data_IF_429484013600
#
_entry.id   IF_429484013600
#
_cell.length_a   1.000
_cell.length_b   1.000
_cell.length_c   1.000
_cell.angle_alpha   90.00
_cell.angle_beta   90.00
_cell.angle_gamma   90.00
#
_symmetry.space_group_name_H-M   'P 1'
#
loop_
_entity.id
_entity.type
_entity.pdbx_description
1 polymer ?
#
# COMPACT_ATOMS: atom_id res chain seq x y z
N UNK A 1 -34.81 -7.41 24.54
CA UNK A 1 -34.62 -6.62 22.99
C UNK A 1 -34.66 -7.42 22.13
N UNK A 2 -34.94 -7.58 21.13
CA UNK A 2 -34.41 -8.21 19.91
C UNK A 2 -33.61 -7.83 19.08
N UNK A 3 -33.02 -8.21 17.58
CA UNK A 3 -32.21 -7.39 17.69
C UNK A 3 -32.20 -6.44 16.81
N UNK A 4 -33.30 -6.77 16.07
CA UNK A 4 -33.64 -5.14 15.18
C UNK A 4 -33.92 -4.21 16.64
N UNK A 5 -34.41 -4.51 17.61
CA UNK A 5 -34.49 -2.81 19.03
C UNK A 5 -33.29 -2.56 19.15
N UNK A 6 -32.18 -3.55 19.41
CA UNK A 6 -30.53 -3.57 19.45
C UNK A 6 -30.16 -2.43 18.68
N UNK A 7 -30.26 -3.16 17.63
CA UNK A 7 -29.88 -2.19 16.36
C UNK A 7 -30.32 -0.33 15.87
N UNK A 8 -31.74 -0.73 16.51
CA UNK A 8 -32.36 0.81 16.32
C UNK A 8 -31.68 1.70 17.49
N UNK A 9 -31.82 0.92 18.34
CA UNK A 9 -31.37 2.24 20.03
C UNK A 9 -29.53 2.24 19.12
N UNK A 10 -28.88 1.43 18.80
CA UNK A 10 -27.61 1.62 18.62
C UNK A 10 -27.69 3.19 17.56
N UNK A 11 -28.37 3.14 16.78
CA UNK A 11 -27.97 3.82 15.30
C UNK A 11 -28.71 5.45 15.64
N UNK A 12 -29.22 5.37 16.90
CA UNK A 12 -30.37 6.65 16.77
C UNK A 12 -29.28 7.13 17.97
N UNK A 13 -28.84 6.71 18.62
CA UNK A 13 -27.53 7.39 19.82
C UNK A 13 -26.91 8.44 19.15
N UNK A 14 -26.48 8.77 18.41
CA UNK A 14 -25.75 9.76 17.25
C UNK A 14 -26.33 10.02 15.99
N UNK A 15 -25.94 11.21 15.49
CA UNK A 15 -26.19 11.90 14.04
C UNK A 15 -25.19 10.77 12.92
N UNK A 16 -24.80 9.59 13.17
CA UNK A 16 -24.03 9.10 11.97
C UNK A 16 -24.11 9.58 10.52
N UNK A 17 -25.33 9.52 10.51
CA UNK A 17 -25.96 9.70 8.75
C UNK A 17 -25.14 10.99 8.57
N UNK A 18 -25.09 12.22 9.49
CA UNK A 18 -25.01 13.57 9.08
C UNK A 18 -23.40 13.51 9.34
N UNK A 19 -22.74 12.96 9.84
CA UNK A 19 -21.24 12.82 10.27
C UNK A 19 -20.94 12.51 8.77
N UNK A 20 -20.97 10.71 8.60
CA UNK A 20 -20.43 10.60 7.33
C UNK A 20 -20.71 11.42 6.23
N UNK A 21 -22.45 12.29 6.42
CA UNK A 21 -22.44 13.24 4.78
C UNK A 21 -21.36 14.53 4.72
N UNK A 22 -21.26 14.88 6.06
CA UNK A 22 -20.03 15.90 6.11
C UNK A 22 -18.65 15.02 5.74
N UNK A 23 -18.32 14.70 6.13
CA UNK A 23 -16.98 13.68 7.02
C UNK A 23 -16.14 13.46 5.53
N UNK A 24 -16.97 12.17 5.09
CA UNK A 24 -16.28 11.33 4.07
C UNK A 24 -16.20 12.12 3.04
N UNK A 25 -15.12 11.57 1.80
CA UNK A 25 -15.08 11.88 0.68
C UNK A 25 -14.63 10.56 0.32
N UNK A 26 -14.78 10.40 -1.16
CA UNK A 26 -14.68 9.21 -2.06
C UNK A 26 -13.88 9.94 -3.00
N UNK A 27 -12.83 8.88 -3.23
CA UNK A 27 -11.93 8.83 -4.33
C UNK A 27 -12.52 8.10 -5.37
N UNK A 28 -13.60 8.90 -6.34
CA UNK A 28 -14.07 8.83 -7.28
C UNK A 28 -13.57 8.33 -8.55
N UNK A 29 -13.13 7.17 -9.26
CA UNK A 29 -13.08 6.93 -10.36
C UNK A 29 -13.56 7.60 -11.78
N UNK A 30 -14.54 7.80 -11.47
CA UNK A 30 -15.47 8.55 -12.90
C UNK A 30 -14.86 10.13 -13.37
N UNK A 31 -14.43 10.83 -12.06
CA UNK A 31 -13.44 12.15 -12.67
C UNK A 31 -12.33 12.20 -12.78
N UNK A 32 -11.65 11.12 -12.71
CA UNK A 32 -9.98 10.85 -13.11
C UNK A 32 -9.57 11.62 -14.58
N UNK A 33 -9.26 12.60 -15.13
CA UNK A 33 -8.69 13.28 -16.08
C UNK A 33 -7.72 12.26 -16.54
N UNK A 34 -7.88 12.03 -18.19
CA UNK A 34 -6.87 10.97 -18.69
C UNK A 34 -5.65 11.66 -19.20
N UNK A 35 -5.50 12.97 -18.83
CA UNK A 35 -4.29 13.65 -18.90
C UNK A 35 -3.30 13.37 -17.27
N UNK A 36 -3.98 13.12 -16.53
CA UNK A 36 -3.14 12.31 -14.93
C UNK A 36 -2.86 11.24 -15.38
N UNK A 37 -2.72 10.29 -16.07
CA UNK A 37 -1.84 9.21 -16.84
C UNK A 37 -0.45 9.77 -16.46
N UNK A 38 0.25 8.85 -16.17
CA UNK A 38 2.44 8.90 -16.25
C UNK A 38 2.36 8.74 -17.55
N UNK A 39 3.05 9.66 -18.72
CA UNK A 39 3.61 9.10 -19.80
C UNK A 39 4.82 7.83 -19.38
N UNK A 40 4.20 7.22 -20.55
CA UNK A 40 5.28 5.98 -20.81
C UNK A 40 6.65 6.41 -20.36
N UNK A 41 7.54 5.58 -20.07
CA UNK A 41 8.72 5.55 -19.58
C UNK A 41 10.04 5.54 -21.05
N UNK A 42 10.63 5.91 -21.46
CA UNK A 42 11.45 5.68 -22.82
C UNK A 42 12.08 4.07 -22.47
N UNK A 43 12.18 3.33 -23.94
CA UNK A 43 13.01 2.11 -23.66
C UNK A 43 14.03 1.77 -22.88
N UNK A 44 14.84 2.75 -23.17
CA UNK A 44 16.15 2.86 -21.97
C UNK A 44 16.03 3.14 -21.02
N UNK A 45 15.51 3.95 -20.29
CA UNK A 45 15.01 3.87 -18.98
C UNK A 45 14.24 3.05 -18.34
N UNK A 46 13.37 2.59 -19.16
CA UNK A 46 12.27 1.33 -18.68
C UNK A 46 13.66 0.16 -18.50
N UNK A 47 14.19 0.19 -19.86
CA UNK A 47 15.00 -1.10 -19.44
C UNK A 47 16.17 -1.15 -18.22
N UNK A 48 17.07 0.42 -17.70
CA UNK A 48 17.63 0.55 -16.66
C UNK A 48 16.59 -0.11 -15.44
N UNK A 49 15.49 0.71 -15.05
CA UNK A 49 14.37 0.42 -14.10
C UNK A 49 14.16 -1.44 -13.84
N UNK A 50 14.19 -1.74 -15.18
CA UNK A 50 13.58 -3.42 -15.18
C UNK A 50 14.85 -4.19 -14.43
N UNK A 51 16.12 -3.84 -15.01
CA UNK A 51 17.24 -4.13 -14.18
C UNK A 51 17.46 -3.93 -12.74
N UNK A 52 17.36 -2.41 -12.40
CA UNK A 52 17.29 -2.38 -11.04
C UNK A 52 16.49 -3.03 -9.97
N UNK A 53 15.29 -3.12 -10.90
CA UNK A 53 14.17 -3.91 -9.94
C UNK A 53 13.88 -5.29 -10.23
N UNK A 54 15.10 -6.14 -10.74
CA UNK A 54 15.38 -7.61 -10.60
C UNK A 54 14.31 -8.03 -11.64
N UNK A 55 13.33 -7.39 -12.45
CA UNK A 55 12.56 -7.92 -13.43
C UNK A 55 13.14 -8.48 -14.61
N UNK A 56 12.81 -10.21 -14.66
CA UNK A 56 12.92 -10.90 -15.61
C UNK A 56 12.49 -11.28 -16.54
N UNK A 57 12.97 -11.80 -17.92
CA UNK A 57 11.96 -12.03 -18.62
C UNK A 57 10.70 -12.98 -18.82
N UNK A 58 11.03 -13.62 -17.54
CA UNK A 58 10.28 -14.48 -17.58
C UNK A 58 9.08 -14.22 -16.57
N UNK A 59 8.83 -13.31 -15.78
CA UNK A 59 8.15 -12.41 -15.14
C UNK A 59 7.35 -11.65 -15.97
N UNK A 60 8.27 -11.10 -17.05
CA UNK A 60 7.28 -10.01 -17.74
C UNK A 60 6.25 -11.23 -18.82
N UNK A 61 6.74 -12.41 -19.24
CA UNK A 61 5.86 -12.82 -20.20
C UNK A 61 4.97 -13.65 -19.87
N UNK A 62 5.17 -14.85 -18.15
CA UNK A 62 3.94 -15.23 -17.44
C UNK A 62 3.46 -14.66 -16.77
N UNK A 63 3.87 -13.56 -15.93
CA UNK A 63 3.20 -13.24 -14.96
C UNK A 63 2.53 -11.96 -15.51
N UNK A 64 3.53 -10.63 -16.11
CA UNK A 64 2.88 -9.27 -15.92
C UNK A 64 2.01 -9.66 -17.58
N UNK A 65 2.38 -10.18 -18.38
CA UNK A 65 1.43 -9.96 -19.66
C UNK A 65 -0.15 -10.76 -19.79
N UNK A 66 -0.08 -11.70 -18.84
CA UNK A 66 -1.33 -12.36 -18.09
C UNK A 66 -1.94 -11.34 -17.26
N UNK A 67 -1.35 -10.92 -16.67
CA UNK A 67 -2.12 -9.61 -15.60
C UNK A 67 -2.86 -8.69 -16.66
N UNK A 68 -1.84 -8.37 -17.34
CA UNK A 68 -2.42 -6.97 -18.59
C UNK A 68 -3.60 -7.55 -19.74
N UNK A 69 -3.21 -8.65 -19.92
CA UNK A 69 -4.53 -9.35 -21.05
C UNK A 69 -5.32 -9.19 -20.80
N UNK A 70 -5.56 -10.57 -19.74
CA UNK A 70 -6.53 -11.51 -18.89
C UNK A 70 -7.21 -10.90 -17.56
N UNK A 71 -6.73 -10.04 -17.19
CA UNK A 71 -7.10 -9.55 -15.79
C UNK A 71 -7.20 -10.09 -14.59
N UNK A 72 -6.24 -11.51 -14.69
CA UNK A 72 -6.38 -12.76 -14.28
C UNK A 72 -4.95 -13.40 -13.79
N UNK A 73 -4.78 -13.57 -12.67
CA UNK A 73 -3.66 -14.09 -12.09
C UNK A 73 -3.08 -14.97 -12.85
N UNK A 74 -2.15 -15.54 -13.07
CA UNK A 74 -1.32 -16.62 -14.24
C UNK A 74 -1.45 -17.74 -13.04
N UNK A 75 -2.26 -18.66 -14.46
CA UNK A 75 -2.37 -20.33 -13.77
C UNK A 75 -1.50 -20.92 -14.21
N UNK A 76 -0.46 -21.89 -12.94
CA UNK A 76 0.63 -22.65 -13.62
C UNK A 76 -0.26 -24.27 -13.24
N UNK A 77 1.07 -24.64 -13.07
CA UNK A 77 1.00 -26.23 -12.78
C UNK A 77 2.36 -26.87 -12.14
N UNK A 78 1.95 -28.27 -11.34
CA UNK A 78 3.49 -28.63 -11.18
C UNK A 78 3.56 -27.96 -9.45
N UNK A 79 4.14 -28.88 -8.84
CA UNK A 79 5.04 -28.04 -8.05
C UNK A 79 5.62 -27.15 -7.93
N UNK A 80 6.25 -26.16 -7.04
CA UNK A 80 7.34 -25.38 -7.05
C UNK A 80 8.52 -26.37 -6.35
N UNK A 81 9.67 -26.78 -7.13
CA UNK A 81 10.72 -27.41 -7.39
C UNK A 81 12.01 -26.60 -6.61
N UNK A 82 11.99 -25.26 -7.13
CA UNK A 82 12.95 -24.37 -6.85
C UNK A 82 13.19 -23.77 -5.28
N UNK A 83 15.11 -23.81 -5.13
CA UNK A 83 15.29 -24.28 -4.08
C UNK A 83 14.78 -23.08 -3.21
N UNK A 84 14.18 -23.32 -1.24
CA UNK A 84 13.99 -22.09 -0.87
C UNK A 84 14.81 -21.10 -1.08
N UNK A 85 14.40 -19.29 -0.72
CA UNK A 85 14.98 -18.36 -1.39
C UNK A 85 16.70 -18.40 -0.35
N UNK A 86 16.36 -18.48 0.72
CA UNK A 86 18.11 -18.73 1.70
C UNK A 86 18.86 -19.82 0.95
N UNK A 87 18.59 -21.14 0.13
CA UNK A 87 19.43 -21.61 -0.39
C UNK A 87 20.00 -21.55 -1.81
N UNK A 88 19.02 -20.59 -2.19
CA UNK A 88 19.46 -20.03 -4.48
C UNK A 88 20.83 -19.60 -4.24
N UNK A 89 20.99 -19.95 -5.23
CA UNK A 89 22.45 -19.30 -5.94
C UNK A 89 21.75 -18.20 -6.71
N UNK A 90 20.92 -17.72 -7.04
CA UNK A 90 19.92 -16.35 -7.74
C UNK A 90 19.64 -15.63 -6.89
N UNK A 91 19.42 -14.46 -6.95
CA UNK A 91 19.32 -13.58 -6.24
C UNK A 91 17.80 -13.28 -6.45
N UNK A 92 17.04 -13.71 -5.45
CA UNK A 92 15.54 -13.71 -5.13
C UNK A 92 14.90 -12.59 -4.61
N UNK A 93 13.55 -12.33 -5.10
CA UNK A 93 12.82 -11.24 -4.38
C UNK A 93 12.80 -11.53 -3.04
N UNK A 94 13.04 -10.18 -2.55
CA UNK A 94 12.88 -10.20 -1.06
C UNK A 94 10.96 -10.87 -0.50
N UNK A 95 10.40 -10.77 -1.39
CA UNK A 95 8.45 -11.40 -1.08
C UNK A 95 8.99 -12.79 -0.80
N UNK A 96 9.96 -13.70 -1.40
CA UNK A 96 9.55 -14.89 -1.52
C UNK A 96 10.17 -15.42 0.08
N UNK A 97 10.69 -14.77 0.97
CA UNK A 97 11.22 -15.37 1.88
C UNK A 97 9.48 -15.22 2.94
N UNK A 98 8.53 -14.53 2.51
CA UNK A 98 7.48 -14.60 2.91
C UNK A 98 6.62 -15.59 2.91
N UNK A 99 5.99 -16.52 3.16
CA UNK A 99 5.05 -17.35 2.99
C UNK A 99 3.75 -16.81 3.47
N UNK A 100 2.49 -16.91 2.68
CA UNK A 100 1.07 -16.48 3.19
C UNK A 100 0.78 -18.02 4.04
N UNK A 101 0.20 -17.45 5.24
CA UNK A 101 -0.49 -18.36 6.45
C UNK A 101 -1.75 -18.42 5.36
N UNK A 102 -2.34 -19.75 5.86
CA UNK A 102 -3.99 -20.36 5.49
C UNK A 102 -4.25 -20.99 6.76
N UNK A 103 -5.60 -20.67 7.24
CA UNK A 103 -6.30 -21.51 8.27
C UNK A 103 -6.44 -23.05 7.73
N UNK A 104 -6.22 -23.62 8.72
CA UNK A 104 -6.49 -25.16 8.65
C UNK A 104 -7.20 -25.65 9.58
N UNK A 105 -8.18 -26.40 9.75
CA UNK A 105 -8.96 -26.68 11.12
C UNK A 105 -9.96 -25.94 11.93
N UNK A 106 -8.87 -24.61 12.63
CA UNK A 106 -9.35 -23.91 13.40
C UNK A 106 -10.73 -23.27 13.11
N UNK A 107 -10.42 -22.23 11.69
CA UNK A 107 -11.34 -21.30 11.42
C UNK A 107 -11.32 -22.23 9.73
N UNK A 108 -12.36 -22.22 9.05
CA UNK A 108 -12.61 -22.48 7.29
C UNK A 108 -12.15 -21.04 6.97
N UNK A 109 -11.32 -21.39 5.54
CA UNK A 109 -11.23 -19.99 4.45
C UNK A 109 -12.90 -19.68 3.65
N UNK A 110 -12.86 -18.15 3.46
CA UNK A 110 -13.64 -18.28 2.60
C UNK A 110 -13.54 -18.05 1.15
N UNK A 111 -14.71 -18.27 0.24
CA UNK A 111 -14.89 -18.01 -1.33
C UNK A 111 -14.67 -16.77 -1.53
N UNK A 112 -13.64 -16.32 -1.79
CA UNK A 112 -13.33 -15.10 -2.45
C UNK A 112 -14.42 -14.22 -3.55
N UNK A 113 -14.75 -15.74 -4.66
CA UNK A 113 -15.47 -15.55 -5.72
C UNK A 113 -16.94 -15.93 -5.59
N UNK A 114 -17.47 -16.98 -4.55
CA UNK A 114 -19.03 -17.27 -4.20
C UNK A 114 -19.76 -16.37 -3.37
N UNK A 115 -18.38 -15.96 -2.21
CA UNK A 115 -18.67 -15.01 -1.17
C UNK A 115 -18.50 -13.96 -1.03
N UNK A 116 -18.32 -13.27 -2.27
CA UNK A 116 -17.79 -11.72 -2.67
C UNK A 116 -18.54 -10.70 -1.58
N UNK A 117 -19.50 -10.52 -1.25
CA UNK A 117 -20.44 -9.89 -1.14
C UNK A 117 -20.04 -9.20 0.20
N UNK A 118 -19.72 -10.89 1.18
CA UNK A 118 -19.17 -10.36 2.75
C UNK A 118 -17.40 -9.47 2.78
N UNK A 119 -16.73 -9.85 1.66
CA UNK A 119 -15.50 -9.39 1.84
C UNK A 119 -15.11 -8.04 0.84
N UNK A 120 -14.20 -7.03 1.45
CA UNK A 120 -13.77 -5.79 1.01
C UNK A 120 -12.69 -5.83 1.29
N UNK A 121 -12.46 -4.79 -0.21
CA UNK A 121 -10.40 -4.26 -0.40
C UNK A 121 -11.11 -2.73 -0.15
N UNK A 122 -11.69 -1.99 0.72
CA UNK A 122 -12.59 -0.71 1.15
C UNK A 122 -11.22 -0.29 1.96
N UNK A 123 -10.37 0.96 2.13
CA UNK A 123 -9.37 1.48 2.34
C UNK A 123 -9.87 2.97 2.92
N UNK A 124 -9.57 2.82 3.74
CA UNK A 124 -10.00 4.65 4.77
C UNK A 124 -8.69 5.47 5.03
N UNK A 125 -8.47 6.38 3.83
CA UNK A 125 -7.46 7.52 4.58
C UNK A 125 -7.78 8.16 5.27
N UNK A 126 -6.82 8.49 6.11
CA UNK A 126 -7.14 9.74 7.24
C UNK A 126 -6.73 9.17 9.06
N UNK A 127 -7.17 10.46 9.53
CA UNK A 127 -6.33 10.22 11.29
C UNK A 127 -7.32 9.11 11.95
N UNK A 128 -6.77 8.38 12.08
CA UNK A 128 -7.44 7.75 13.62
C UNK A 128 -7.80 8.11 14.13
N UNK A 129 -9.18 8.51 14.99
CA UNK A 129 -9.84 9.27 16.18
C UNK A 129 -9.52 8.49 17.53
N UNK A 130 -9.47 9.32 18.37
CA UNK A 130 -10.22 8.38 19.76
C UNK A 130 -10.94 7.01 19.77
N UNK A 131 -10.97 5.91 19.85
CA UNK A 131 -12.00 4.87 19.96
C UNK A 131 -13.28 5.13 20.80
N UNK A 132 -12.49 5.80 21.72
CA UNK A 132 -13.56 6.27 23.24
C UNK A 132 -14.33 7.34 22.84
N UNK A 133 -13.88 8.02 22.05
CA UNK A 133 -14.71 9.98 21.67
C UNK A 133 -15.92 9.52 20.74
N UNK A 134 -17.06 9.47 20.78
CA UNK A 134 -17.87 9.27 19.80
C UNK A 134 -18.18 10.78 19.30
N UNK A 135 -17.86 11.02 18.02
CA UNK A 135 -17.59 12.29 17.42
C UNK A 135 -17.44 12.13 16.03
N UNK A 136 -18.00 13.67 15.22
CA UNK A 136 -17.60 13.93 13.55
C UNK A 136 -16.24 13.30 13.27
N UNK A 137 -15.30 13.87 13.74
CA UNK A 137 -14.07 13.30 13.44
C UNK A 137 -14.21 11.67 12.88
N UNK A 138 -13.97 11.30 13.68
CA UNK A 138 -14.26 9.82 12.79
C UNK A 138 -14.56 9.17 11.35
N UNK A 139 -15.29 10.34 10.81
CA UNK A 139 -16.27 10.55 9.30
C UNK A 139 -15.02 11.82 8.63
N UNK A 140 -13.84 12.03 8.98
CA UNK A 140 -12.88 13.03 8.23
C UNK A 140 -11.87 12.20 7.77
N UNK A 141 -12.68 11.27 6.63
CA UNK A 141 -11.89 10.17 6.24
C UNK A 141 -11.87 10.11 4.47
N UNK A 142 -11.21 9.89 3.37
CA UNK A 142 -10.83 9.15 2.34
C UNK A 142 -11.08 7.67 2.50
N UNK A 143 -12.25 7.69 1.56
CA UNK A 143 -12.36 6.13 1.15
C UNK A 143 -11.76 5.97 -0.03
N UNK A 144 -11.42 5.19 0.03
CA UNK A 144 -10.95 4.51 -1.65
C UNK A 144 -11.40 2.71 -1.56
N UNK A 145 -11.74 2.30 -3.15
CA UNK A 145 -12.15 0.71 -2.83
C UNK A 145 -11.63 -0.31 -3.00
N UNK A 146 -9.99 0.23 -3.23
CA UNK A 146 -9.14 -1.17 -3.17
C UNK A 146 -7.85 -0.01 -2.57
N UNK A 147 -7.02 -0.96 -1.91
CA UNK A 147 -5.61 -0.27 -1.45
C UNK A 147 -4.68 -0.56 -2.40
N UNK A 148 -5.05 -1.10 -3.81
CA UNK A 148 -3.76 -0.94 -4.86
C UNK A 148 -4.71 0.59 -5.67
N UNK A 149 -3.72 1.86 -6.22
CA UNK A 149 -4.19 2.91 -6.47
C UNK A 149 -3.31 2.52 -8.18
N UNK A 150 -4.06 3.28 -9.38
CA UNK A 150 -3.66 3.81 -10.45
C UNK A 150 -2.78 4.65 -10.18
N UNK A 151 -1.81 5.45 -11.18
CA UNK A 151 -0.76 6.58 -10.90
C UNK A 151 -2.17 7.56 -11.11
N UNK A 152 -3.42 7.57 -11.89
CA UNK A 152 -4.09 8.71 -11.83
C UNK A 152 -4.65 8.73 -10.80
N UNK A 153 -5.37 8.15 -9.86
CA UNK A 153 -5.82 8.03 -8.86
C UNK A 153 -4.60 8.27 -7.77
N UNK A 154 -3.17 8.00 -7.49
CA UNK A 154 -2.22 8.35 -7.08
C UNK A 154 -2.22 10.18 -6.45
N UNK A 155 -2.56 10.72 -7.94
CA UNK A 155 -1.90 12.26 -8.32
C UNK A 155 -3.31 12.83 -7.65
N UNK A 156 -4.39 12.11 -8.19
CA UNK A 156 -5.35 13.00 -7.08
C UNK A 156 -5.80 13.15 -5.94
N UNK A 157 -5.39 12.29 -5.37
CA UNK A 157 -4.91 11.86 -3.86
C UNK A 157 -4.26 13.29 -3.14
N UNK A 158 -3.04 13.25 -3.95
CA UNK A 158 -2.00 13.85 -3.46
C UNK A 158 -2.22 15.49 -4.37
N UNK A 159 -3.65 15.79 -4.62
CA UNK A 159 -3.51 17.28 -5.82
C UNK A 159 -4.66 17.74 -4.57
N UNK A 160 -4.95 19.15 -5.01
CA UNK A 160 -5.32 19.95 -4.70
C UNK A 160 -6.95 20.17 -3.56
N UNK A 161 -7.63 18.88 -4.01
CA UNK A 161 -8.78 18.84 -3.07
C UNK A 161 -8.68 17.73 -2.18
N UNK A 162 -7.45 17.22 -1.69
CA UNK A 162 -7.32 15.84 -1.19
C UNK A 162 -5.98 16.90 0.11
N UNK A 163 -5.17 15.47 -0.11
CA UNK A 163 -3.66 16.02 0.61
C UNK A 163 -3.06 16.83 0.47
N UNK A 164 -2.67 18.02 -0.59
CA UNK A 164 -1.98 18.55 -1.53
C UNK A 164 -1.07 19.01 -0.13
N UNK A 165 -1.51 19.25 0.52
CA UNK A 165 -0.44 20.40 1.97
C UNK A 165 -0.15 19.40 2.71
N UNK A 166 -0.87 18.27 3.44
CA UNK A 166 -0.21 16.98 4.51
C UNK A 166 -0.20 15.86 3.90
N UNK A 167 0.62 15.97 2.67
CA UNK A 167 0.99 14.85 2.65
C UNK A 167 3.12 14.85 2.34
N UNK A 168 3.89 13.74 2.94
CA UNK A 168 5.24 14.02 2.58
C UNK A 168 5.87 12.86 1.39
N UNK A 169 6.76 13.48 0.69
CA UNK A 169 7.41 12.75 -0.16
C UNK A 169 8.66 12.33 0.63
N UNK A 170 8.64 10.41 0.79
CA UNK A 170 10.15 10.70 1.79
C UNK A 170 10.86 9.39 0.42
N UNK A 171 11.73 9.97 -0.14
CA UNK A 171 12.71 9.27 -1.11
C UNK A 171 13.43 7.75 -0.89
N UNK A 172 13.07 6.87 -0.95
CA UNK A 172 13.74 5.47 -0.92
C UNK A 172 15.08 5.25 -1.60
N UNK A 173 15.46 6.31 -2.40
CA UNK A 173 17.32 6.05 -2.90
C UNK A 173 17.81 7.02 -1.89
N UNK A 174 18.74 6.21 -1.17
CA UNK A 174 19.58 6.55 -0.44
C UNK A 174 21.38 6.63 -0.86
N UNK A 175 22.17 7.17 -0.17
CA UNK A 175 23.51 6.87 -0.23
C UNK A 175 23.65 5.73 -0.88
N UNK A 176 24.86 5.26 -1.73
CA UNK A 176 25.22 3.88 -2.52
C UNK A 176 26.75 3.89 -1.00
N UNK A 177 27.02 4.58 -0.61
CA UNK A 177 27.68 4.47 0.74
C UNK A 177 27.20 4.25 2.10
N UNK A 178 25.65 4.20 2.23
CA UNK A 178 25.41 3.65 3.28
C UNK A 178 25.30 2.52 3.77
N UNK A 179 25.35 1.79 4.71
CA UNK A 179 24.64 0.94 5.09
C UNK A 179 23.19 0.49 5.06
N UNK A 180 22.60 -0.97 4.95
CA UNK A 180 20.95 -0.42 4.75
C UNK A 180 20.69 0.06 6.10
N UNK A 181 21.22 -0.47 7.25
CA UNK A 181 20.30 0.32 8.87
C UNK A 181 20.75 1.55 8.54
N UNK A 182 21.51 2.02 8.24
CA UNK A 182 22.02 3.75 8.14
C UNK A 182 20.64 4.13 7.00
N UNK A 183 20.21 3.73 6.24
CA UNK A 183 19.56 3.98 4.77
C UNK A 183 18.40 3.92 5.95
N UNK A 184 17.73 3.26 6.77
CA UNK A 184 16.64 2.74 7.27
C UNK A 184 16.26 3.94 8.46
N UNK A 185 17.16 4.44 8.97
CA UNK A 185 17.72 5.09 9.86
C UNK A 185 16.84 6.34 9.70
N UNK A 186 17.53 6.79 8.16
CA UNK A 186 17.99 8.31 8.17
C UNK A 186 16.07 7.93 7.29
N UNK A 187 15.22 7.16 6.54
CA UNK A 187 13.90 7.15 6.09
C UNK A 187 13.15 7.56 7.77
N UNK A 188 13.87 6.52 8.88
CA UNK A 188 12.35 6.84 9.77
C UNK A 188 12.29 8.21 10.79
N UNK A 189 13.75 8.69 10.32
CA UNK A 189 14.11 10.36 10.87
C UNK A 189 13.03 11.16 10.08
N UNK A 190 13.08 11.02 8.62
CA UNK A 190 12.71 11.95 7.87
C UNK A 190 11.00 11.74 7.61
N UNK A 191 10.51 10.43 8.20
CA UNK A 191 9.04 10.28 8.44
C UNK A 191 8.98 11.36 9.76
N UNK A 192 9.66 11.07 10.89
CA UNK A 192 9.20 11.99 12.04
C UNK A 192 9.25 13.41 11.82
N UNK A 193 10.52 13.55 11.10
CA UNK A 193 10.34 15.19 10.87
C UNK A 193 9.02 15.85 10.06
N UNK A 194 8.56 14.56 8.91
CA UNK A 194 7.08 14.74 8.31
C UNK A 194 6.14 14.61 9.26
N UNK A 195 6.18 13.89 9.92
CA UNK A 195 4.82 13.84 11.34
C UNK A 195 4.66 14.78 11.91
N UNK A 196 6.38 15.65 12.43
CA UNK A 196 6.46 16.85 13.58
C UNK A 196 5.66 18.33 12.54
N UNK A 197 6.08 18.18 11.03
CA UNK A 197 5.74 19.45 10.48
C UNK A 197 3.87 19.24 9.66
N UNK A 198 3.05 18.18 10.54
CA UNK A 198 1.91 18.01 10.59
C UNK A 198 1.54 17.41 9.23
N UNK A 199 2.42 16.55 8.54
CA UNK A 199 2.04 16.09 7.67
C UNK A 199 1.52 14.95 8.10
N UNK A 200 -0.31 14.08 7.46
CA UNK A 200 -1.11 13.14 7.59
C UNK A 200 -0.62 11.91 6.67
N UNK A 201 0.16 11.91 5.55
CA UNK A 201 0.24 10.89 4.58
C UNK A 201 1.85 10.94 3.82
N UNK A 202 2.24 9.84 4.28
CA UNK A 202 3.78 9.25 4.15
C UNK A 202 3.70 8.52 2.58
N UNK A 203 4.14 9.19 1.60
CA UNK A 203 3.96 8.63 0.56
C UNK A 203 5.71 8.04 0.30
N UNK A 204 6.33 6.75 0.23
CA UNK A 204 7.38 5.84 0.07
C UNK A 204 7.35 5.78 -1.07
N UNK A 205 8.36 6.50 -1.46
CA UNK A 205 8.77 6.27 -3.11
C UNK A 205 10.20 5.96 -3.71
N UNK A 206 10.71 4.71 -4.26
CA UNK A 206 11.53 4.13 -5.06
C UNK A 206 11.81 5.13 -6.61
N UNK A 207 10.74 5.83 -6.99
CA UNK A 207 10.56 5.80 -8.47
C UNK A 207 11.85 6.18 -9.05
N UNK A 208 12.37 6.89 -8.57
CA UNK A 208 12.92 8.65 -8.67
C UNK A 208 14.81 8.17 -8.38
N UNK A 209 15.33 7.15 -10.15
CA UNK A 209 16.65 6.63 -9.43
C UNK A 209 17.26 7.56 -10.08
N UNK A 210 18.25 8.08 -9.30
CA UNK A 210 19.58 9.04 -9.16
C UNK A 210 21.05 8.37 -9.54
N UNK A 211 22.17 8.72 -10.49
CA UNK A 211 23.16 8.23 -9.97
C UNK A 211 24.01 8.43 -8.73
N UNK A 212 24.76 7.33 -8.19
CA UNK A 212 25.27 7.50 -6.87
C UNK A 212 24.26 7.14 -5.29
N UNK A 213 23.03 6.38 -5.78
CA UNK A 213 22.31 6.57 -4.85
C UNK A 213 21.42 5.10 -5.15
N UNK A 214 20.84 4.06 -4.02
CA UNK A 214 20.29 2.65 -4.28
C UNK A 214 18.73 2.88 -3.68
N UNK A 215 18.03 1.94 -4.05
CA UNK A 215 17.37 2.36 -4.09
C UNK A 215 16.67 1.22 -2.83
N UNK A 216 16.34 1.49 -1.58
CA UNK A 216 16.15 0.46 -0.21
C UNK A 216 14.81 0.09 -0.91
N UNK A 217 14.91 -1.43 -0.27
CA UNK A 217 13.49 -2.11 -0.71
C UNK A 217 12.94 -1.82 -0.20
N UNK A 218 11.17 -1.28 -1.15
CA UNK A 218 10.13 -0.98 -0.52
C UNK A 218 9.07 -1.50 1.01
N UNK A 219 9.96 -2.78 0.77
CA UNK A 219 8.83 -4.34 1.64
C UNK A 219 10.09 -3.48 3.19
N UNK A 220 10.95 -3.56 2.80
CA UNK A 220 11.88 -2.99 3.92
C UNK A 220 11.91 -1.60 4.74
N UNK A 221 11.57 -1.12 3.71
CA UNK A 221 11.48 0.30 4.50
C UNK A 221 9.53 0.99 4.77
N UNK A 222 9.02 0.09 4.08
CA UNK A 222 7.84 0.19 4.60
C UNK A 222 7.64 -0.80 5.94
N UNK A 223 8.15 -1.98 6.28
CA UNK A 223 7.96 -2.85 7.72
C UNK A 223 8.70 -1.89 9.02
N UNK A 224 9.90 -1.04 8.08
CA UNK A 224 10.83 -0.27 8.95
C UNK A 224 9.75 0.90 9.47
N UNK A 225 9.59 1.36 8.49
CA UNK A 225 8.30 2.74 8.80
C UNK A 225 7.44 2.85 10.28
N UNK A 226 7.05 1.46 9.72
CA UNK A 226 5.34 0.76 10.39
C UNK A 226 5.72 0.77 11.79
N UNK A 227 6.74 -0.08 12.30
CA UNK A 227 6.91 -0.59 13.23
C UNK A 227 7.91 0.41 14.06
N UNK A 228 8.86 1.01 14.03
CA UNK A 228 9.29 2.66 14.18
C UNK A 228 8.08 3.64 14.61
N UNK A 229 7.09 3.78 13.82
CA UNK A 229 5.62 4.74 14.20
C UNK A 229 4.92 3.76 15.59
N UNK A 230 4.89 2.49 15.03
CA UNK A 230 4.24 1.90 16.42
C UNK A 230 4.91 2.03 17.82
N UNK A 231 5.59 1.67 17.63
CA UNK A 231 6.99 2.20 19.02
C UNK A 231 7.36 3.23 19.61
N UNK A 232 6.48 4.63 18.30
CA UNK A 232 6.23 5.92 19.15
C UNK A 232 5.04 5.71 19.32
N UNK A 233 4.06 5.38 19.11
CA UNK A 233 3.23 5.62 19.55
C UNK A 233 2.46 6.55 18.39
N UNK A 234 2.81 6.57 17.21
CA UNK A 234 2.63 7.61 16.08
C UNK A 234 1.92 6.86 15.11
N UNK A 235 1.28 5.34 15.08
CA UNK A 235 0.98 5.25 13.57
C UNK A 235 -0.51 5.38 13.22
N UNK A 236 -1.58 5.36 14.35
CA UNK A 236 -2.34 5.86 14.34
C UNK A 236 -2.93 7.32 13.56
N UNK A 237 -1.85 8.46 13.22
CA UNK A 237 -2.11 9.78 13.42
C UNK A 237 -1.50 10.10 11.65
N UNK A 238 -1.07 8.60 10.97
CA UNK A 238 -0.36 9.44 9.61
C UNK A 238 -0.79 7.70 8.83
N UNK A 239 -0.71 8.33 7.74
CA UNK A 239 -1.49 6.39 6.27
C UNK A 239 0.16 6.90 5.73
N UNK A 240 0.73 5.43 5.54
CA UNK A 240 1.90 5.04 4.64
C UNK A 240 1.18 4.99 3.17
N UNK A 241 1.61 5.59 2.32
CA UNK A 241 1.21 5.03 0.84
C UNK A 241 2.66 4.67 0.40
N UNK A 242 2.76 3.24 -0.59
CA UNK A 242 4.42 3.24 -1.00
C UNK A 242 4.04 3.22 -2.34
N UNK A 243 4.62 3.87 -3.30
CA UNK A 243 4.85 4.01 -4.68
C UNK A 243 6.21 3.06 -4.98
N UNK A 244 6.23 1.88 -6.02
CA UNK A 244 7.21 1.46 -5.97
C UNK A 244 7.14 0.43 -7.08
N UNK A 245 8.55 0.31 -7.61
CA UNK A 245 9.05 -0.55 -8.73
C UNK A 245 9.23 -2.08 -8.72
N UNK A 246 8.86 -2.64 -6.95
CA UNK A 246 9.35 -4.02 -7.09
C UNK A 246 7.75 -4.88 -6.77
N UNK A 247 7.00 -4.22 -6.69
CA UNK A 247 5.36 -4.51 -6.22
C UNK A 247 4.61 -5.20 -7.88
N UNK A 248 4.37 -6.65 -8.20
CA UNK A 248 4.04 -6.27 -9.33
C UNK A 248 2.96 -7.89 -9.58
N UNK A 249 2.88 -8.40 -9.08
CA UNK A 249 1.99 -9.73 -8.20
C UNK A 249 1.24 -9.35 -7.11
N UNK A 250 -0.32 -10.51 -6.83
CA UNK A 250 -0.88 -10.57 -5.65
C UNK A 250 -0.46 -10.79 -4.43
N UNK A 251 0.73 -11.54 -4.05
CA UNK A 251 1.74 -11.75 -3.10
C UNK A 251 2.37 -10.64 -2.67
N UNK A 252 3.29 -9.57 -3.74
CA UNK A 252 3.81 -8.75 -3.48
C UNK A 252 2.88 -7.60 -2.01
N UNK A 253 1.93 -7.29 -3.34
CA UNK A 253 0.70 -6.34 -2.39
C UNK A 253 0.63 -6.54 -1.35
N UNK A 254 -0.01 -8.38 -1.18
CA UNK A 254 -0.59 -8.45 0.17
C UNK A 254 0.61 -8.53 1.27
N UNK A 255 2.29 -8.68 0.89
CA UNK A 255 3.10 -8.68 2.10
C UNK A 255 3.35 -7.23 2.25
N UNK A 256 3.07 -6.16 1.14
CA UNK A 256 3.54 -4.88 1.66
C UNK A 256 2.17 -4.26 2.50
N UNK A 257 0.80 -4.46 2.24
CA UNK A 257 -0.37 -4.54 2.76
C UNK A 257 -0.01 -4.69 4.50
N UNK A 258 0.64 -6.31 4.49
CA UNK A 258 0.51 -6.90 5.66
C UNK A 258 1.78 -6.27 6.58
N UNK A 259 2.70 -5.75 5.98
CA UNK A 259 3.82 -4.92 6.87
C UNK A 259 3.44 -3.53 7.06
N UNK A 260 2.42 -2.78 6.44
CA UNK A 260 2.40 -1.61 7.11
C UNK A 260 1.05 -0.57 6.49
#
# INVERSE_FOLDING_TARGET
LTNDDIHEELKSRFPYKKWLKQGVRYLDSELVDRHMAAEPMDEDTLTTYQKMFNLSREELNDIISVLAKAEQEAVGSMGDDTPMPVLSTKVRSLFDYFRQQFAQVTNPPIDSLRERIVMSLQTNIGRESNLFDIGPEHAQQIIINSPVLSQRKLRQLLGSGMFADSHAFIDLNQPDTFSLTQALDQICAEVDRAIDDGKLLLMLSDRYLKPGLLPVHALLATGAVHQHLIRRGRRCAVNIIVETGVARDAHHFACLIGCG
#
